data_IF_955648141759
#
_entry.id   IF_955648141759
#
_cell.length_a   1.000
_cell.length_b   1.000
_cell.length_c   1.000
_cell.angle_alpha   90.00
_cell.angle_beta   90.00
_cell.angle_gamma   90.00
#
_symmetry.space_group_name_H-M   'P 1'
#
loop_
_entity.id
_entity.type
_entity.pdbx_description
1 polymer ?
#
# COMPACT_ATOMS: atom_id res chain seq x y z
N UNK A 1 -8.12 -14.41 19.66
CA UNK A 1 -8.66 -13.46 19.84
C UNK A 1 -7.61 -12.68 20.17
N UNK A 2 -7.09 -11.17 19.91
CA UNK A 2 -6.40 -10.56 20.88
C UNK A 2 -5.31 -10.85 20.39
N UNK A 3 -5.12 -9.94 19.21
CA UNK A 3 -3.45 -9.33 19.48
C UNK A 3 -3.99 -7.80 18.58
N UNK A 4 -4.56 -7.13 19.80
CA UNK A 4 -4.33 -5.23 19.26
C UNK A 4 -3.41 -4.61 19.96
N UNK A 5 -2.29 -5.13 20.06
CA UNK A 5 -1.18 -4.23 20.47
C UNK A 5 -1.13 -2.65 19.48
N UNK A 6 -1.96 -1.83 19.57
CA UNK A 6 -1.76 -0.59 19.31
C UNK A 6 -0.24 -0.34 19.20
N UNK A 7 0.39 -0.02 18.22
CA UNK A 7 1.72 0.59 18.33
C UNK A 7 1.97 2.34 18.21
N UNK A 8 0.84 2.56 17.65
CA UNK A 8 0.88 4.06 17.95
C UNK A 8 -0.28 4.91 17.78
N UNK A 9 -1.17 5.46 18.32
CA UNK A 9 -2.19 5.94 19.02
C UNK A 9 -2.03 7.88 19.33
N UNK A 10 -1.93 8.50 18.55
CA UNK A 10 -1.57 10.07 19.00
C UNK A 10 -2.74 10.21 18.85
N UNK A 11 -3.33 11.41 19.46
CA UNK A 11 -4.82 12.57 19.43
C UNK A 11 -3.82 14.10 18.41
N UNK A 12 -2.90 13.84 18.79
CA UNK A 12 -1.85 15.13 18.66
C UNK A 12 -1.61 15.36 16.67
N UNK A 13 -1.83 15.16 15.87
CA UNK A 13 -1.75 14.96 15.13
C UNK A 13 -2.28 15.95 13.93
N UNK A 14 -2.11 16.32 12.97
CA UNK A 14 -2.64 17.30 11.64
C UNK A 14 -2.64 16.57 10.41
N UNK A 15 -4.00 16.23 9.56
CA UNK A 15 -4.22 16.06 8.52
C UNK A 15 -4.19 17.18 6.72
N UNK A 16 -3.73 16.86 6.12
CA UNK A 16 -3.53 17.77 4.92
C UNK A 16 -3.97 16.91 4.11
N UNK A 17 -5.14 16.95 3.13
CA UNK A 17 -5.06 16.69 1.38
C UNK A 17 -4.06 16.89 0.97
N UNK A 18 -3.49 16.09 -0.51
CA UNK A 18 -2.67 16.42 -1.21
C UNK A 18 -1.02 16.57 -0.85
N UNK A 19 -0.47 16.59 -1.85
CA UNK A 19 0.86 16.17 -1.54
C UNK A 19 1.48 17.58 -1.77
N UNK A 20 0.64 18.65 -2.07
CA UNK A 20 1.42 19.96 -2.26
C UNK A 20 2.26 20.70 -0.90
N UNK A 21 3.04 21.12 -1.23
CA UNK A 21 4.17 21.93 -0.29
C UNK A 21 3.82 23.17 0.23
N UNK A 22 2.42 23.66 0.41
CA UNK A 22 1.98 24.53 0.87
C UNK A 22 2.27 23.79 2.88
N UNK A 23 2.91 24.35 3.13
CA UNK A 23 3.38 23.72 4.81
C UNK A 23 2.54 25.08 5.44
N UNK A 24 2.26 26.06 5.04
CA UNK A 24 2.39 27.70 5.49
C UNK A 24 0.68 27.75 5.57
N UNK A 25 0.12 26.92 4.61
CA UNK A 25 -1.58 27.67 4.65
C UNK A 25 -2.23 26.47 6.34
N UNK A 26 -2.42 27.46 7.19
CA UNK A 26 -2.77 26.84 8.49
C UNK A 26 -4.38 26.39 8.38
N UNK A 27 -5.38 26.78 7.06
CA UNK A 27 -6.55 26.29 6.95
C UNK A 27 -6.75 25.27 6.14
N UNK A 28 -5.54 24.48 5.90
CA UNK A 28 -5.52 23.35 5.14
C UNK A 28 -5.33 21.89 5.98
N UNK A 29 -4.84 22.28 7.58
CA UNK A 29 -4.68 21.31 8.41
C UNK A 29 -5.83 21.33 9.52
N UNK A 30 -6.06 19.65 8.98
CA UNK A 30 -7.69 19.57 10.45
C UNK A 30 -6.42 18.42 11.25
N UNK A 31 -7.31 19.18 12.91
CA UNK A 31 -7.02 18.01 13.86
C UNK A 31 -7.53 16.79 13.99
N UNK A 32 -5.93 16.00 13.79
CA UNK A 32 -6.38 14.56 14.15
C UNK A 32 -5.98 13.39 15.12
N UNK A 33 -6.51 12.33 14.80
CA UNK A 33 -5.99 11.32 15.82
C UNK A 33 -5.47 10.14 14.85
N UNK A 34 -4.17 10.08 14.89
CA UNK A 34 -3.75 8.55 13.84
C UNK A 34 -3.51 7.67 14.67
N UNK A 35 -4.08 6.58 14.59
CA UNK A 35 -4.28 4.85 15.09
C UNK A 35 -3.20 3.80 14.46
N UNK A 36 -2.41 3.18 14.40
CA UNK A 36 -1.43 2.53 13.79
C UNK A 36 -1.04 1.57 15.07
N UNK A 37 -2.69 0.29 13.94
CA UNK A 37 -2.60 -0.74 15.19
C UNK A 37 -2.10 -2.36 14.27
N UNK A 38 -1.36 -2.63 14.93
CA UNK A 38 -0.93 -4.37 14.34
C UNK A 38 -2.17 -4.85 14.70
N UNK A 39 -2.35 -5.14 13.21
CA UNK A 39 -3.16 -6.95 12.85
C UNK A 39 -3.05 -7.97 12.80
N UNK A 40 -1.60 -8.16 12.27
CA UNK A 40 -0.84 -10.20 12.51
C UNK A 40 0.57 -9.48 13.02
N UNK A 41 1.54 -9.93 13.54
CA UNK A 41 3.00 -9.94 13.71
C UNK A 41 3.27 -10.69 12.18
N UNK A 42 2.42 -12.14 12.13
CA UNK A 42 2.81 -12.90 11.57
C UNK A 42 2.97 -12.64 9.91
N UNK A 43 2.47 -11.62 9.68
CA UNK A 43 2.60 -11.52 8.12
C UNK A 43 2.72 -9.48 7.69
N UNK A 44 3.71 -9.26 8.60
CA UNK A 44 3.78 -8.02 9.24
C UNK A 44 2.51 -6.52 8.70
N UNK A 45 1.67 -7.21 9.44
CA UNK A 45 0.32 -6.45 8.51
C UNK A 45 -0.08 -5.36 9.49
N UNK A 46 -0.83 -4.19 9.03
CA UNK A 46 -0.90 -3.25 10.25
C UNK A 46 -2.13 -2.29 9.25
N UNK A 47 -3.27 -1.92 10.48
CA UNK A 47 -4.07 -0.76 10.20
C UNK A 47 -3.78 0.32 10.04
N UNK A 48 -3.67 1.24 9.24
CA UNK A 48 -3.96 2.88 9.69
C UNK A 48 -5.42 3.79 9.36
N UNK A 49 -5.57 4.25 10.70
CA UNK A 49 -6.87 4.83 10.77
C UNK A 49 -6.56 6.24 11.13
N UNK A 50 -7.23 7.37 10.11
CA UNK A 50 -6.93 8.59 10.53
C UNK A 50 -8.34 9.03 10.91
N UNK A 51 -8.54 9.33 12.30
CA UNK A 51 -10.66 10.45 12.39
C UNK A 51 -10.16 12.03 12.28
N UNK A 52 -10.90 12.87 12.50
CA UNK A 52 -10.64 14.38 12.57
C UNK A 52 -11.14 14.13 14.43
N UNK A 53 -10.05 15.29 15.06
CA UNK A 53 -10.66 15.24 16.59
C UNK A 53 -10.93 16.50 16.96
N UNK A 54 -11.52 16.35 17.87
CA UNK A 54 -12.42 17.85 18.38
C UNK A 54 -11.45 18.22 19.17
N UNK A 55 -11.85 19.53 19.42
CA UNK A 55 -10.79 20.63 20.60
C UNK A 55 -10.15 19.80 22.05
N UNK A 56 -11.08 18.78 22.20
CA UNK A 56 -10.97 17.85 23.57
C UNK A 56 -10.01 16.57 23.42
N UNK A 57 -9.56 16.61 22.04
CA UNK A 57 -8.71 15.04 21.24
C UNK A 57 -9.47 14.22 21.09
N UNK A 58 -10.95 14.10 21.32
CA UNK A 58 -11.77 13.16 21.19
C UNK A 58 -12.14 13.22 20.03
N UNK A 59 -12.31 11.75 19.41
CA UNK A 59 -13.19 11.26 18.36
C UNK A 59 -14.59 11.66 18.35
N UNK A 60 -15.03 12.08 17.08
CA UNK A 60 -17.10 11.72 16.86
C UNK A 60 -17.67 10.20 17.10
N UNK A 61 -18.32 9.99 18.00
CA UNK A 61 -19.18 8.71 17.84
C UNK A 61 -20.26 8.71 16.18
N UNK A 62 -20.73 8.15 15.55
CA UNK A 62 -19.53 7.26 15.37
C UNK A 62 -18.30 7.01 14.57
N UNK A 63 -16.73 6.31 14.75
CA UNK A 63 -15.92 7.07 14.24
C UNK A 63 -16.30 7.17 12.28
N UNK A 64 -15.48 8.27 12.26
CA UNK A 64 -15.79 8.13 10.46
C UNK A 64 -14.24 9.02 10.09
N UNK A 65 -13.49 7.41 9.75
CA UNK A 65 -12.04 7.81 9.28
C UNK A 65 -11.86 9.04 7.85
N UNK A 66 -10.84 9.93 7.74
CA UNK A 66 -10.48 10.60 6.88
C UNK A 66 -9.75 9.42 5.75
N UNK A 67 -8.84 8.69 6.65
CA UNK A 67 -7.76 7.48 5.61
C UNK A 67 -8.11 6.78 7.07
N UNK A 68 -8.18 5.60 6.23
CA UNK A 68 -8.43 4.11 6.69
C UNK A 68 -7.42 3.40 5.55
N UNK A 69 -6.01 2.55 6.08
CA UNK A 69 -5.54 1.69 5.20
C UNK A 69 -5.15 0.32 5.81
N UNK A 70 -5.04 -0.61 5.32
CA UNK A 70 -4.32 -1.75 5.71
C UNK A 70 -2.76 -1.86 5.01
N UNK A 71 -1.61 -1.93 5.75
CA UNK A 71 -0.37 -2.41 4.99
C UNK A 71 -0.27 -4.07 5.35
N UNK A 72 0.32 -4.31 4.38
CA UNK A 72 1.43 -3.79 2.37
C UNK A 72 -0.28 -3.54 1.47
N UNK A 73 -0.96 -4.44 1.62
CA UNK A 73 -2.36 -4.59 1.13
C UNK A 73 -2.57 -3.19 0.11
N UNK A 74 -2.72 -2.17 0.42
CA UNK A 74 -3.38 -0.84 -0.13
C UNK A 74 -1.17 0.01 -0.90
N UNK A 75 -0.98 -0.48 -0.19
CA UNK A 75 0.21 0.28 -0.99
C UNK A 75 0.50 1.80 -1.25
N UNK A 76 0.94 1.97 -0.08
CA UNK A 76 1.70 3.20 0.67
C UNK A 76 2.90 3.54 -0.34
N UNK A 77 2.87 4.76 -0.78
CA UNK A 77 3.96 4.54 -1.07
C UNK A 77 4.87 6.15 -0.03
N UNK A 78 5.91 6.33 0.53
CA UNK A 78 6.17 7.98 1.54
C UNK A 78 6.41 8.39 0.09
N UNK A 79 5.70 9.61 -0.21
CA UNK A 79 6.46 10.73 -1.24
C UNK A 79 7.28 11.94 -1.06
N UNK A 80 6.80 12.46 0.43
CA UNK A 80 7.35 13.52 0.88
C UNK A 80 7.90 13.04 2.24
N UNK A 81 9.30 13.84 3.18
CA UNK A 81 9.75 13.41 4.45
C UNK A 81 10.40 14.36 5.21
N UNK A 82 9.50 15.25 5.64
CA UNK A 82 10.26 16.72 6.07
C UNK A 82 10.53 16.43 7.71
N UNK A 83 11.28 16.10 8.52
CA UNK A 83 11.87 16.14 9.87
C UNK A 83 11.80 17.05 10.41
N UNK A 84 12.07 18.47 10.19
CA UNK A 84 11.84 19.91 10.50
C UNK A 84 10.60 19.97 11.11
N UNK A 85 9.24 19.80 9.90
CA UNK A 85 8.26 20.01 10.21
C UNK A 85 7.37 19.17 10.39
N UNK A 86 8.15 17.49 10.62
CA UNK A 86 7.45 16.83 11.43
C UNK A 86 6.70 16.27 10.25
N UNK A 87 6.75 16.25 9.32
CA UNK A 87 5.67 16.09 8.39
C UNK A 87 6.25 14.73 7.35
N UNK A 88 5.19 14.04 6.93
CA UNK A 88 5.26 12.51 6.03
C UNK A 88 3.94 12.75 5.16
N UNK A 89 4.65 12.91 3.77
CA UNK A 89 3.19 13.09 2.39
C UNK A 89 3.58 11.22 2.21
N UNK A 90 1.73 10.74 1.96
CA UNK A 90 1.87 9.52 1.96
C UNK A 90 0.81 9.10 0.56
N UNK A 91 1.06 8.34 -0.45
CA UNK A 91 0.37 8.15 -1.66
C UNK A 91 -0.35 6.76 -1.57
N UNK A 92 -1.68 6.52 -1.49
CA UNK A 92 -2.06 5.21 -1.61
C UNK A 92 -2.34 4.72 -2.77
N UNK A 93 -1.85 3.90 -3.65
CA UNK A 93 -1.80 3.45 -5.11
C UNK A 93 -2.65 2.48 -5.59
N UNK A 94 -3.34 2.02 -4.82
CA UNK A 94 -4.58 1.35 -4.78
C UNK A 94 -6.16 1.93 -4.70
N UNK A 95 -6.54 1.01 -6.12
CA UNK A 95 -7.95 1.85 -6.55
C UNK A 95 -7.96 2.92 -7.50
N UNK A 96 -9.02 3.30 -7.96
CA UNK A 96 -8.74 3.73 -9.48
C UNK A 96 -8.52 5.40 -9.53
N UNK A 97 -8.04 5.47 -7.87
CA UNK A 97 -7.97 7.25 -7.89
C UNK A 97 -6.71 7.06 -6.84
N UNK A 98 -5.37 7.85 -7.23
CA UNK A 98 -4.88 7.87 -6.42
C UNK A 98 -4.96 8.51 -5.01
N UNK A 99 -4.73 8.26 -3.59
CA UNK A 99 -5.31 9.49 -2.65
C UNK A 99 -3.64 9.71 -1.74
N UNK A 100 -3.48 10.89 -1.96
CA UNK A 100 -2.67 11.64 -1.65
C UNK A 100 -2.74 12.66 -0.21
N UNK A 101 -1.83 12.39 0.87
CA UNK A 101 -2.03 12.91 2.09
C UNK A 101 -0.65 13.22 2.78
N UNK A 102 -1.24 14.42 3.88
CA UNK A 102 -0.07 14.51 4.18
C UNK A 102 -0.18 14.37 5.92
N UNK A 103 0.74 13.78 6.54
CA UNK A 103 0.27 13.38 8.08
C UNK A 103 1.67 14.42 8.82
N UNK A 104 1.02 15.45 9.64
CA UNK A 104 2.03 15.96 10.77
C UNK A 104 1.99 15.84 11.88
N UNK A 105 3.07 15.79 12.89
CA UNK A 105 2.99 15.40 14.29
C UNK A 105 3.86 16.14 14.60
N UNK A 106 2.87 16.37 16.24
CA UNK A 106 3.35 17.36 17.47
C UNK A 106 4.78 16.88 17.56
N UNK A 107 4.60 15.46 18.10
CA UNK A 107 6.28 14.97 18.59
C UNK A 107 6.85 13.98 17.56
N UNK A 108 8.29 14.36 17.75
CA UNK A 108 9.15 13.55 17.06
C UNK A 108 9.63 12.67 17.13
N UNK A 109 9.21 12.00 18.65
CA UNK A 109 9.09 10.45 18.69
C UNK A 109 7.88 10.10 18.18
N UNK A 110 6.47 10.45 17.78
CA UNK A 110 5.53 9.96 17.22
C UNK A 110 6.39 9.79 15.41
N UNK A 111 6.73 10.76 15.15
CA UNK A 111 6.94 11.04 13.54
C UNK A 111 7.64 10.06 13.58
N UNK A 112 8.58 9.33 14.46
CA UNK A 112 9.77 8.54 13.96
C UNK A 112 9.42 6.95 14.23
N UNK A 113 8.27 7.02 15.17
CA UNK A 113 7.73 5.47 15.37
C UNK A 113 6.97 5.35 13.69
N UNK A 114 6.09 6.45 13.49
CA UNK A 114 5.11 6.50 12.64
C UNK A 114 5.91 5.88 11.43
N UNK A 115 7.02 6.66 11.04
CA UNK A 115 8.00 6.17 10.08
C UNK A 115 8.50 4.68 9.75
N UNK A 116 9.38 4.70 10.71
CA UNK A 116 10.09 3.22 11.33
C UNK A 116 8.68 2.37 10.68
N UNK A 117 7.84 2.43 11.38
CA UNK A 117 6.71 1.22 10.84
C UNK A 117 6.35 1.01 9.53
N UNK A 118 5.86 2.19 9.04
CA UNK A 118 5.47 2.31 7.52
C UNK A 118 6.43 2.10 6.79
N UNK A 119 7.76 2.31 6.99
CA UNK A 119 9.17 1.61 6.09
C UNK A 119 9.57 0.67 6.28
N UNK A 120 9.35 0.10 7.59
CA UNK A 120 9.67 -1.82 7.59
C UNK A 120 8.49 -2.39 7.19
N UNK A 121 7.25 -1.85 6.67
CA UNK A 121 6.01 -2.71 6.14
C UNK A 121 6.06 -2.76 4.35
N UNK A 122 6.81 -1.73 3.85
CA UNK A 122 7.18 -1.91 2.92
C UNK A 122 8.71 -2.07 2.17
N UNK A 123 9.15 -2.46 3.23
CA UNK A 123 10.77 -2.78 3.01
C UNK A 123 10.91 -4.40 3.04
N UNK A 124 9.86 -4.79 3.77
CA UNK A 124 9.74 -6.52 3.68
C UNK A 124 8.40 -6.96 2.55
N UNK A 125 7.25 -6.01 2.25
CA UNK A 125 6.96 -6.30 1.28
C UNK A 125 7.63 -6.24 0.03
N UNK A 126 8.67 -5.57 -0.41
CA UNK A 126 9.12 -5.06 -1.61
C UNK A 126 10.06 -6.40 -1.71
N UNK A 127 10.81 -7.07 -0.30
CA UNK A 127 11.47 -8.32 -0.83
C UNK A 127 11.11 -9.43 -0.91
N UNK A 128 9.50 -10.00 0.28
CA UNK A 128 8.66 -10.64 -0.78
C UNK A 128 8.05 -10.61 -2.32
N UNK A 129 7.89 -9.11 -2.24
CA UNK A 129 7.56 -9.12 -4.16
C UNK A 129 8.48 -9.88 -5.05
N UNK A 130 9.60 -9.22 -4.75
CA UNK A 130 11.20 -9.71 -5.16
C UNK A 130 11.49 -11.27 -5.65
N UNK A 131 11.15 -11.95 -4.37
CA UNK A 131 11.11 -13.42 -4.29
C UNK A 131 9.91 -13.76 -4.66
N UNK A 132 8.74 -13.58 -4.96
CA UNK A 132 7.40 -14.12 -5.68
C UNK A 132 8.03 -13.72 -7.43
N UNK A 133 8.55 -13.00 -7.92
CA UNK A 133 8.38 -12.61 -8.96
C UNK A 133 9.61 -13.43 -9.33
N UNK A 134 11.09 -13.77 -8.68
CA UNK A 134 11.93 -14.72 -9.53
C UNK A 134 10.81 -16.29 -9.41
N UNK A 135 10.19 -16.50 -8.25
CA UNK A 135 9.43 -17.93 -8.09
C UNK A 135 8.75 -18.12 -9.23
N UNK A 136 8.07 -16.97 -10.08
CA UNK A 136 7.15 -16.76 -10.68
C UNK A 136 7.63 -16.84 -11.94
N UNK A 137 9.00 -16.20 -12.17
CA UNK A 137 10.05 -16.97 -13.21
C UNK A 137 10.38 -17.97 -13.78
N UNK A 138 11.06 -18.90 -12.68
CA UNK A 138 11.06 -20.40 -12.63
C UNK A 138 9.48 -20.80 -13.16
N UNK A 139 8.36 -20.83 -12.88
CA UNK A 139 7.50 -21.23 -12.73
C UNK A 139 6.94 -20.90 -14.67
N UNK A 140 7.59 -19.57 -15.13
CA UNK A 140 7.53 -19.47 -16.41
C UNK A 140 8.43 -20.11 -17.01
N UNK A 141 9.39 -20.39 -16.80
CA UNK A 141 10.61 -20.98 -17.32
C UNK A 141 9.91 -22.46 -17.48
N UNK A 142 8.86 -22.89 -16.59
CA UNK A 142 8.95 -24.35 -16.71
C UNK A 142 7.50 -24.69 -17.97
N UNK A 143 6.80 -23.46 -18.48
CA UNK A 143 6.11 -23.99 -19.24
C UNK A 143 6.48 -24.50 -20.35
N UNK A 144 5.41 -25.53 -21.17
CA UNK A 144 6.48 -25.78 -21.81
C UNK A 144 5.91 -25.17 -23.12
N UNK A 145 6.93 -24.58 -23.99
CA UNK A 145 6.60 -23.88 -25.10
C UNK A 145 7.19 -24.65 -26.35
N UNK A 146 6.83 -24.26 -27.40
CA UNK A 146 7.74 -24.66 -29.08
C UNK A 146 8.17 -23.32 -29.10
N UNK A 147 9.63 -23.61 -29.67
CA UNK A 147 10.35 -22.65 -30.49
C UNK A 147 9.24 -21.92 -31.92
N UNK A 148 9.42 -20.70 -31.85
CA UNK A 148 8.49 -20.09 -33.05
C UNK A 148 8.94 -20.41 -34.56
N UNK A 149 8.64 -21.28 -35.13
CA UNK A 149 8.88 -21.90 -36.42
C UNK A 149 9.59 -20.67 -37.13
N UNK A 150 10.60 -20.32 -37.78
CA UNK A 150 11.52 -19.30 -38.50
C UNK A 150 10.54 -19.64 -39.85
N UNK A 151 10.12 -20.65 -40.35
CA UNK A 151 9.23 -20.16 -41.67
C UNK A 151 7.98 -20.05 -41.87
N UNK A 152 7.32 -19.50 -40.69
CA UNK A 152 5.77 -19.20 -40.52
C UNK A 152 5.88 -18.27 -39.39
N UNK A 153 6.24 -16.94 -39.67
CA UNK A 153 5.73 -15.89 -38.43
C UNK A 153 4.05 -16.06 -37.99
N UNK A 154 3.84 -16.98 -37.92
CA UNK A 154 2.39 -17.34 -37.99
C UNK A 154 2.50 -17.92 -36.55
N UNK A 155 1.77 -17.22 -35.51
CA UNK A 155 1.36 -17.51 -34.36
C UNK A 155 0.57 -19.03 -34.59
N UNK A 156 1.66 -20.18 -33.96
CA UNK A 156 0.57 -21.74 -33.52
C UNK A 156 -0.59 -20.98 -33.15
N UNK A 157 -2.23 -21.70 -33.84
CA UNK A 157 -2.91 -21.67 -33.48
C UNK A 157 -3.59 -23.00 -32.77
N UNK A 158 -4.63 -23.43 -32.40
CA UNK A 158 -4.76 -24.67 -31.49
C UNK A 158 -5.22 -25.69 -32.88
N UNK A 159 -6.24 -24.88 -33.72
CA UNK A 159 -5.84 -25.81 -34.77
C UNK A 159 -5.18 -27.05 -35.29
N UNK A 160 -4.14 -26.16 -35.82
CA UNK A 160 -2.81 -26.44 -36.10
C UNK A 160 -2.53 -27.90 -35.31
N UNK A 161 -3.29 -27.84 -34.22
CA UNK A 161 -2.56 -28.72 -33.48
C UNK A 161 -3.62 -29.82 -32.86
N UNK A 162 -4.69 -29.96 -33.82
CA UNK A 162 -6.03 -31.00 -33.85
C UNK A 162 -5.42 -32.01 -33.93
N UNK A 163 -5.63 -33.73 -33.26
CA UNK A 163 -4.90 -34.69 -34.17
C UNK A 163 -5.57 -35.24 -35.23
N UNK A 164 -5.18 -35.55 -35.81
CA UNK A 164 -5.13 -35.89 -37.16
C UNK A 164 -6.58 -36.76 -37.87
N UNK A 165 -6.99 -37.51 -36.49
CA UNK A 165 -8.36 -38.47 -36.39
C UNK A 165 -9.50 -37.75 -36.79
N UNK A 166 -9.64 -36.49 -36.81
CA UNK A 166 -11.12 -35.76 -37.23
C UNK A 166 -10.90 -35.13 -38.47
N UNK A 167 -10.00 -35.30 -39.45
CA UNK A 167 -9.84 -34.72 -40.85
C UNK A 167 -10.00 -35.49 -41.62
N UNK A 168 -10.07 -36.95 -41.85
CA UNK A 168 -10.28 -37.81 -42.50
C UNK A 168 -11.94 -38.87 -42.22
N UNK A 169 -12.91 -37.78 -41.68
CA UNK A 169 -14.48 -38.47 -41.69
C UNK A 169 -15.10 -37.10 -42.61
N UNK A 170 -14.74 -37.44 -43.88
CA UNK A 170 -15.67 -37.10 -44.69
C UNK A 170 -15.17 -37.16 -46.42
#
# INVERSE_FOLDING_TARGET
>A
MAANSVELSTPHAAFAEGLTDSADNSDQWKHVSVTLAELSAATLTYAIVVCEALECDLIIYPPVPLVQLVLPLDRVAIESCSTDARVVGLRRRTGDRPVDFRLRFDHLNEFWDFLRIVSRVESEYQILRANYVAQMGQVVDSVPSHEPSPALRVLCSYEAHRPNDERNAD
#
